data_IF_934567967725
#
_entry.id   IF_934567967725
#
_cell.length_a   1.000
_cell.length_b   1.000
_cell.length_c   1.000
_cell.angle_alpha   90.00
_cell.angle_beta   90.00
_cell.angle_gamma   90.00
#
_symmetry.space_group_name_H-M   'P 1'
#
loop_
_entity.id
_entity.type
_entity.pdbx_description
1 polymer ?
#
# COMPACT_ATOMS: atom_id res chain seq x y z
N UNK A 1 35.47 -46.10 7.10
CA UNK A 1 34.40 -45.72 5.54
C UNK A 1 32.71 -45.16 5.81
N UNK A 2 32.44 -45.41 6.97
CA UNK A 2 31.04 -45.28 7.10
C UNK A 2 30.34 -44.54 8.45
N UNK A 3 31.37 -43.66 9.10
CA UNK A 3 30.79 -43.28 10.35
C UNK A 3 29.78 -42.30 10.00
N UNK A 4 30.09 -41.33 8.97
CA UNK A 4 30.07 -39.69 8.51
C UNK A 4 28.65 -39.22 8.64
N UNK A 5 27.61 -40.30 8.00
CA UNK A 5 26.23 -39.84 8.18
C UNK A 5 25.10 -39.84 9.00
N UNK A 6 25.67 -40.44 10.50
CA UNK A 6 24.95 -40.63 11.40
C UNK A 6 25.43 -39.35 11.99
N UNK A 7 26.53 -38.40 11.87
CA UNK A 7 27.09 -37.39 12.73
C UNK A 7 26.33 -36.00 11.76
N UNK A 8 26.42 -36.16 10.56
CA UNK A 8 25.72 -35.16 9.84
C UNK A 8 24.46 -35.16 10.42
N UNK A 9 23.51 -35.81 10.56
CA UNK A 9 22.21 -35.56 10.79
C UNK A 9 22.18 -35.39 12.19
N UNK A 10 22.93 -35.57 13.16
CA UNK A 10 23.00 -35.11 14.20
C UNK A 10 22.98 -33.74 14.91
N UNK A 11 24.42 -33.02 13.83
CA UNK A 11 24.92 -31.98 13.88
C UNK A 11 23.46 -31.25 12.96
N UNK A 12 22.76 -31.53 11.63
CA UNK A 12 21.78 -30.87 11.20
C UNK A 12 20.67 -30.55 12.22
N UNK A 13 20.35 -31.73 13.00
CA UNK A 13 19.29 -31.55 14.31
C UNK A 13 19.88 -30.64 15.22
N UNK A 14 21.05 -30.57 15.60
CA UNK A 14 21.33 -29.38 16.48
C UNK A 14 21.53 -27.64 15.80
N UNK A 15 21.69 -27.94 14.65
CA UNK A 15 22.04 -26.24 13.95
C UNK A 15 20.10 -26.35 13.37
N UNK A 16 19.33 -27.49 13.52
CA UNK A 16 17.98 -26.68 13.53
C UNK A 16 17.31 -26.60 15.01
N UNK A 17 17.56 -27.24 15.70
CA UNK A 17 17.22 -26.53 17.21
C UNK A 17 17.89 -25.45 17.43
N UNK A 18 19.20 -25.12 17.34
CA UNK A 18 19.72 -23.74 17.67
C UNK A 18 18.67 -22.91 16.62
N UNK A 19 18.89 -23.38 15.53
CA UNK A 19 18.24 -22.23 14.47
C UNK A 19 16.70 -21.82 14.85
N UNK A 20 15.99 -22.78 15.42
CA UNK A 20 14.61 -23.00 16.02
C UNK A 20 14.66 -22.00 17.40
N UNK A 21 15.54 -22.04 18.26
CA UNK A 21 15.85 -21.25 19.27
C UNK A 21 16.05 -19.70 19.24
N UNK A 22 16.46 -19.71 17.91
CA UNK A 22 17.26 -18.04 17.62
C UNK A 22 16.06 -17.39 17.25
N UNK A 23 15.24 -18.28 16.58
CA UNK A 23 13.88 -17.66 15.82
C UNK A 23 12.90 -17.27 16.95
N UNK A 24 12.82 -17.97 18.13
CA UNK A 24 12.17 -18.31 19.20
C UNK A 24 12.47 -16.98 20.11
N UNK A 25 13.78 -16.70 20.33
CA UNK A 25 14.03 -15.53 20.62
C UNK A 25 14.10 -14.17 20.15
N UNK A 26 14.05 -14.58 18.87
CA UNK A 26 13.73 -12.89 18.17
C UNK A 26 12.37 -12.55 17.93
N UNK A 27 11.52 -13.79 17.90
CA UNK A 27 10.32 -13.14 18.12
C UNK A 27 10.08 -12.57 19.41
N UNK A 28 10.17 -13.20 20.67
CA UNK A 28 10.34 -13.08 22.03
C UNK A 28 11.24 -11.06 22.21
N UNK A 29 12.01 -11.14 21.57
CA UNK A 29 12.39 -9.59 21.32
C UNK A 29 12.15 -8.76 20.45
N UNK A 30 10.70 -9.14 19.36
CA UNK A 30 10.35 -8.48 18.81
C UNK A 30 9.41 -8.42 19.22
N UNK A 31 8.64 -9.01 20.22
CA UNK A 31 7.48 -8.83 21.00
C UNK A 31 7.71 -7.34 22.40
N UNK A 32 9.08 -8.18 22.67
CA UNK A 32 9.29 -6.92 23.60
C UNK A 32 9.23 -5.84 22.97
N UNK A 33 9.82 -5.40 22.17
CA UNK A 33 10.27 -4.17 21.04
C UNK A 33 8.57 -3.57 20.88
N UNK A 34 8.01 -4.60 20.21
CA UNK A 34 6.86 -3.60 20.17
C UNK A 34 5.56 -3.44 21.53
N UNK A 35 5.87 -4.69 22.74
CA UNK A 35 5.27 -3.84 23.74
C UNK A 35 5.99 -2.91 24.58
N UNK A 36 7.28 -2.52 24.42
CA UNK A 36 7.82 -0.97 24.55
C UNK A 36 7.36 -0.05 23.55
N UNK A 37 7.65 -0.35 22.51
CA UNK A 37 6.86 0.68 21.98
C UNK A 37 5.41 0.84 22.00
N UNK A 38 4.57 -0.09 22.51
CA UNK A 38 3.05 0.34 22.91
C UNK A 38 3.16 1.07 24.11
N UNK A 39 3.88 0.61 25.05
CA UNK A 39 4.22 0.86 26.51
C UNK A 39 4.60 2.53 26.36
N UNK A 40 5.78 3.05 25.24
CA UNK A 40 5.95 4.21 25.20
C UNK A 40 5.06 5.56 24.38
N UNK A 41 4.09 4.34 24.02
CA UNK A 41 2.84 5.00 23.08
C UNK A 41 1.87 5.75 24.55
N UNK A 42 1.23 4.52 25.25
CA UNK A 42 0.46 4.93 26.40
C UNK A 42 1.80 5.45 27.88
N UNK A 43 2.45 5.09 27.83
CA UNK A 43 3.37 5.67 28.50
C UNK A 43 4.08 7.48 28.71
N UNK A 44 3.51 8.13 27.70
CA UNK A 44 4.02 9.65 27.65
C UNK A 44 3.40 10.37 29.64
N UNK A 45 3.80 9.77 30.48
CA UNK A 45 3.99 10.75 31.77
C UNK A 45 4.69 9.64 32.66
N UNK A 46 5.81 10.08 33.21
CA UNK A 46 7.13 9.14 33.23
C UNK A 46 7.14 8.45 34.68
N UNK A 47 8.22 7.19 33.96
CA UNK A 47 8.99 6.58 35.62
C UNK A 47 9.64 5.63 34.46
N UNK A 48 11.26 5.67 34.89
CA UNK A 48 11.97 4.99 34.63
C UNK A 48 11.45 3.28 35.89
N UNK A 49 12.10 2.29 34.99
CA UNK A 49 12.15 1.26 35.23
C UNK A 49 13.23 0.56 34.82
N UNK A 50 14.53 0.34 35.18
CA UNK A 50 15.14 -0.69 36.11
C UNK A 50 15.15 -2.31 35.05
N UNK A 51 16.20 -2.48 34.44
CA UNK A 51 16.58 -3.90 34.08
C UNK A 51 16.95 -4.05 35.31
N UNK A 52 16.67 -5.38 35.56
CA UNK A 52 17.06 -6.12 36.36
C UNK A 52 17.66 -7.55 36.09
N UNK A 53 18.95 -7.81 36.26
CA UNK A 53 19.95 -8.81 35.83
C UNK A 53 19.59 -10.12 36.72
N UNK A 54 18.61 -10.85 36.12
CA UNK A 54 18.99 -12.24 36.65
C UNK A 54 20.05 -13.14 35.98
N UNK A 55 20.88 -13.52 37.01
CA UNK A 55 21.72 -14.35 36.43
C UNK A 55 21.92 -15.30 37.78
N UNK A 56 20.98 -16.03 37.95
CA UNK A 56 21.11 -17.52 38.45
C UNK A 56 21.47 -18.71 37.45
N UNK A 57 22.75 -18.66 36.99
CA UNK A 57 22.98 -20.76 37.21
C UNK A 57 24.17 -20.84 37.02
N UNK A 58 25.06 -21.04 38.37
CA UNK A 58 26.44 -21.91 38.67
C UNK A 58 26.15 -23.37 38.35
N UNK A 59 27.22 -23.63 37.90
CA UNK A 59 28.09 -25.12 37.84
C UNK A 59 29.58 -25.45 38.09
N UNK A 60 30.23 -26.32 38.65
CA UNK A 60 29.87 -26.97 39.61
C UNK A 60 31.08 -27.57 39.78
N UNK A 61 31.71 -27.56 41.25
CA UNK A 61 32.58 -28.47 41.99
C UNK A 61 32.93 -28.50 43.17
N UNK A 62 32.58 -29.98 44.00
CA UNK A 62 32.29 -30.40 44.91
C UNK A 62 34.18 -30.19 45.57
N UNK A 63 34.06 -29.80 47.19
CA UNK A 63 34.71 -30.48 48.52
C UNK A 63 35.11 -29.92 49.67
N UNK A 64 34.83 -29.90 50.67
CA UNK A 64 36.00 -29.60 51.45
C UNK A 64 35.09 -29.13 53.02
N UNK A 65 34.77 -29.64 53.65
CA UNK A 65 34.34 -29.58 55.36
C UNK A 65 35.63 -28.38 56.02
N UNK A 66 35.04 -27.88 56.91
CA UNK A 66 34.78 -28.00 58.39
C UNK A 66 33.82 -26.80 59.17
N UNK A 67 33.44 -26.92 60.25
CA UNK A 67 32.85 -26.50 61.02
C UNK A 67 33.79 -24.62 61.59
N UNK A 68 33.11 -24.10 61.96
CA UNK A 68 32.96 -23.19 63.52
C UNK A 68 31.99 -22.66 63.70
N UNK A 69 31.11 -22.54 64.65
CA UNK A 69 30.25 -21.74 65.30
C UNK A 69 30.99 -20.66 65.06
N UNK A 70 30.36 -19.07 65.43
CA UNK A 70 29.70 -18.52 66.59
C UNK A 70 28.85 -17.06 66.61
N UNK A 71 27.75 -17.29 67.37
CA UNK A 71 26.74 -16.57 67.13
C UNK A 71 27.15 -15.32 68.18
N UNK A 72 26.19 -14.07 67.69
CA UNK A 72 26.02 -13.23 68.31
C UNK A 72 24.99 -12.72 67.44
N UNK A 73 23.78 -12.96 67.58
CA UNK A 73 22.49 -12.20 68.30
C UNK A 73 22.78 -10.67 68.86
N UNK A 74 21.70 -9.70 67.96
CA UNK A 74 20.74 -8.67 68.76
C UNK A 74 19.71 -8.80 67.61
N UNK A 75 18.54 -9.76 68.14
CA UNK A 75 17.66 -9.04 67.73
C UNK A 75 16.88 -7.54 68.73
N UNK A 76 16.23 -6.63 68.34
CA UNK A 76 14.41 -6.20 68.36
C UNK A 76 14.31 -5.07 67.79
N UNK A 77 13.19 -4.85 67.14
CA UNK A 77 12.09 -4.36 67.45
C UNK A 77 12.26 -2.44 67.26
N UNK A 78 12.00 -1.68 66.43
CA UNK A 78 11.36 -0.52 67.18
C UNK A 78 11.75 0.61 66.29
N UNK A 79 10.72 0.90 65.06
CA UNK A 79 10.11 2.44 65.04
C UNK A 79 10.77 3.27 65.46
N UNK A 80 12.37 3.89 64.62
CA UNK A 80 12.23 5.30 64.19
C UNK A 80 11.85 5.37 62.55
N UNK A 81 10.65 6.06 62.71
CA UNK A 81 10.36 6.75 60.98
C UNK A 81 11.85 8.06 60.97
N UNK A 82 12.52 7.30 59.67
CA UNK A 82 13.19 8.42 59.06
C UNK A 82 12.41 9.37 58.14
N UNK A 83 11.79 10.09 58.43
CA UNK A 83 11.49 11.03 56.40
C UNK A 83 12.07 11.88 55.83
N UNK A 84 13.08 10.70 54.95
CA UNK A 84 14.22 11.29 54.04
C UNK A 84 13.83 10.62 52.89
N UNK A 85 13.42 10.76 52.35
CA UNK A 85 13.01 9.37 50.93
C UNK A 85 11.66 10.28 50.35
N UNK A 86 11.07 11.65 50.37
CA UNK A 86 10.29 12.61 49.85
C UNK A 86 10.82 13.40 49.64
N UNK A 87 11.29 14.22 47.89
CA UNK A 87 11.76 14.96 47.60
C UNK A 87 13.53 15.02 47.11
N UNK A 88 13.73 13.96 46.46
CA UNK A 88 14.99 14.33 45.31
C UNK A 88 14.86 15.00 44.18
N UNK A 89 14.89 15.59 43.87
CA UNK A 89 14.76 16.31 42.57
C UNK A 89 15.05 15.50 41.45
N UNK A 90 14.57 15.39 40.52
CA UNK A 90 15.06 14.53 39.09
C UNK A 90 16.64 14.60 38.77
N UNK A 91 16.71 15.84 39.29
CA UNK A 91 18.32 16.60 38.86
C UNK A 91 19.01 15.71 40.17
N UNK A 92 18.45 15.68 41.13
CA UNK A 92 19.56 14.80 42.13
C UNK A 92 20.02 13.19 41.77
N UNK A 93 18.84 12.71 42.13
CA UNK A 93 18.45 11.47 41.24
C UNK A 93 19.64 11.09 40.16
N UNK A 94 19.41 11.67 38.97
CA UNK A 94 20.60 12.12 38.20
C UNK A 94 22.22 11.93 38.37
N UNK A 95 22.19 12.83 39.26
CA UNK A 95 23.40 13.06 39.39
C UNK A 95 24.05 12.23 40.56
N UNK A 96 23.38 11.34 41.94
CA UNK A 96 23.36 10.57 42.49
C UNK A 96 23.81 9.07 40.97
N UNK A 97 22.86 9.03 40.19
CA UNK A 97 23.39 7.92 39.47
C UNK A 97 24.71 8.01 38.53
N UNK A 98 25.32 9.10 38.18
CA UNK A 98 26.25 9.50 37.60
C UNK A 98 27.69 9.48 38.33
N UNK A 99 27.14 9.73 39.44
CA UNK A 99 28.35 9.49 40.69
C UNK A 99 28.54 7.91 40.87
N UNK A 100 27.37 6.73 41.26
CA UNK A 100 27.69 6.07 40.92
C UNK A 100 28.42 4.90 39.91
N UNK A 101 27.74 5.79 38.39
CA UNK A 101 28.81 5.47 37.16
C UNK A 101 29.76 5.49 36.72
N UNK A 102 30.25 6.59 37.82
CA UNK A 102 31.65 6.97 37.95
C UNK A 102 32.50 6.49 38.35
N UNK A 103 32.15 5.60 39.50
CA UNK A 103 32.73 5.67 40.58
C UNK A 103 32.77 3.60 40.21
N UNK A 104 31.74 3.39 39.33
CA UNK A 104 31.70 1.69 38.70
C UNK A 104 33.17 1.53 37.48
N UNK A 105 32.95 2.57 36.95
CA UNK A 105 33.95 3.55 35.87
C UNK A 105 35.21 2.65 36.78
N UNK A 106 35.51 3.84 37.87
CA UNK A 106 36.44 3.50 38.51
C UNK A 106 37.43 2.01 39.06
N UNK A 107 36.32 1.53 39.45
CA UNK A 107 36.30 0.45 40.18
C UNK A 107 37.18 -0.79 38.72
N UNK A 108 35.83 -0.58 37.78
CA UNK A 108 36.61 -1.31 36.08
C UNK A 108 37.54 -1.11 35.77
N UNK A 109 38.48 0.82 35.42
CA UNK A 109 39.92 0.81 35.51
C UNK A 109 40.94 -0.18 36.68
N UNK A 110 40.32 0.29 37.76
CA UNK A 110 41.59 -0.41 38.83
C UNK A 110 41.88 -2.43 38.40
N UNK A 111 40.34 -2.53 38.13
CA UNK A 111 40.65 -4.05 37.81
C UNK A 111 41.02 -4.73 36.73
N UNK A 112 41.16 -3.95 35.35
CA UNK A 112 41.61 -3.54 34.26
C UNK A 112 43.15 -3.50 34.54
N UNK A 113 43.37 -2.52 35.08
CA UNK A 113 44.83 -2.75 35.71
C UNK A 113 45.57 -3.94 36.53
N UNK A 114 44.66 -4.26 37.48
CA UNK A 114 45.09 -5.38 37.92
C UNK A 114 45.60 -6.63 37.45
N UNK A 115 44.43 -6.67 36.48
CA UNK A 115 44.10 -7.64 35.36
C UNK A 115 45.24 -7.86 34.47
N UNK A 116 46.51 -6.56 34.10
CA UNK A 116 46.92 -6.17 33.33
C UNK A 116 48.54 -6.88 34.00
N UNK A 117 48.54 -6.34 35.53
CA UNK A 117 49.64 -6.69 36.34
C UNK A 117 49.56 -8.23 36.21
N UNK A 118 48.47 -9.51 36.76
CA UNK A 118 48.50 -10.70 36.11
C UNK A 118 49.02 -10.98 35.16
N UNK A 119 48.39 -10.62 34.01
CA UNK A 119 49.17 -10.87 32.52
C UNK A 119 50.47 -10.85 32.29
N UNK A 120 50.93 -9.84 33.10
CA UNK A 120 52.32 -9.14 33.11
C UNK A 120 53.30 -10.19 33.18
N UNK A 121 52.70 -11.07 35.20
CA UNK A 121 53.61 -11.81 35.70
C UNK A 121 53.12 -13.05 35.21
N UNK A 122 51.90 -13.80 34.71
CA UNK A 122 51.87 -14.77 33.81
C UNK A 122 52.68 -14.60 32.54
N UNK A 123 53.22 -13.81 31.57
CA UNK A 123 53.68 -13.33 30.64
C UNK A 123 55.41 -13.64 31.09
N UNK A 124 55.71 -12.86 32.21
CA UNK A 124 57.15 -13.60 32.71
C UNK A 124 57.36 -14.91 32.77
N UNK A 125 56.25 -15.39 34.19
CA UNK A 125 56.35 -16.85 34.24
C UNK A 125 56.43 -17.74 33.58
N UNK A 126 55.76 -17.64 32.00
CA UNK A 126 55.51 -18.70 31.03
C UNK A 126 56.72 -18.30 30.08
N UNK A 127 57.16 -17.01 30.22
CA UNK A 127 59.08 -16.70 29.44
C UNK A 127 59.96 -17.17 30.30
N UNK A 128 59.92 -17.13 31.48
CA UNK A 128 60.91 -18.14 32.21
C UNK A 128 60.87 -19.67 32.27
N UNK A 129 59.60 -19.87 32.20
CA UNK A 129 59.46 -21.64 31.98
C UNK A 129 60.09 -22.15 30.47
N UNK A 130 59.61 -20.99 29.59
CA UNK A 130 60.12 -21.23 27.85
C UNK A 130 61.79 -21.20 28.07
N UNK A 131 61.99 -20.05 28.87
CA UNK A 131 63.21 -20.35 28.86
C UNK A 131 64.43 -21.39 29.33
N UNK A 132 63.80 -22.11 30.37
CA UNK A 132 63.62 -23.52 30.64
C UNK A 132 63.86 -24.30 30.40
N UNK A 133 63.01 -24.68 29.36
CA UNK A 133 62.63 -25.28 28.08
C UNK A 133 63.25 -25.35 26.87
N UNK A 134 64.01 -23.94 26.72
CA UNK A 134 64.79 -23.83 25.45
C UNK A 134 64.05 -23.38 24.27
N UNK A 135 62.55 -22.95 24.56
CA UNK A 135 61.77 -22.59 23.21
C UNK A 135 61.93 -21.30 23.38
N UNK A 136 62.76 -20.52 23.23
CA UNK A 136 63.02 -18.87 23.42
C UNK A 136 62.59 -18.31 21.51
N UNK A 137 63.04 -19.20 20.42
CA UNK A 137 63.08 -18.74 19.15
C UNK A 137 61.76 -18.91 18.62
N UNK A 138 60.74 -19.44 19.18
CA UNK A 138 59.46 -19.92 18.23
C UNK A 138 58.20 -19.34 18.97
N UNK A 139 58.83 -18.12 19.88
CA UNK A 139 57.62 -17.09 19.83
C UNK A 139 57.52 -15.80 19.99
N UNK A 140 58.87 -15.19 19.20
CA UNK A 140 58.60 -13.90 18.40
C UNK A 140 58.06 -13.40 17.22
N UNK A 141 56.44 -14.12 17.64
CA UNK A 141 55.54 -13.93 17.13
C UNK A 141 54.88 -12.49 16.53
N UNK A 142 55.52 -11.29 17.45
CA UNK A 142 54.95 -10.15 16.80
C UNK A 142 56.63 -9.51 16.90
N UNK A 143 57.64 -9.67 15.75
CA UNK A 143 58.54 -8.09 15.43
C UNK A 143 58.33 -6.98 16.04
N UNK A 144 59.51 -6.84 16.42
CA UNK A 144 59.17 -5.50 16.86
C UNK A 144 58.73 -4.21 15.60
N UNK A 145 59.41 -4.40 14.24
CA UNK A 145 59.30 -4.09 13.43
C UNK A 145 57.38 -4.01 13.03
N UNK A 146 56.86 -5.35 13.12
CA UNK A 146 55.10 -5.68 13.19
C UNK A 146 54.69 -4.78 13.84
N UNK A 147 54.89 -4.56 15.38
CA UNK A 147 54.33 -4.01 16.25
C UNK A 147 54.06 -1.97 15.44
N UNK A 148 55.55 -1.40 15.23
CA UNK A 148 55.90 -0.46 15.28
C UNK A 148 55.18 0.15 13.46
N UNK A 149 55.30 -0.85 12.31
CA UNK A 149 53.64 -0.73 11.86
C UNK A 149 52.35 -0.75 12.41
N UNK A 150 52.05 -1.85 13.07
CA UNK A 150 50.80 -1.64 13.51
C UNK A 150 50.40 0.04 14.31
N UNK A 151 51.34 0.29 15.05
CA UNK A 151 50.88 1.97 15.77
C UNK A 151 51.37 2.68 14.43
N UNK A 152 51.84 2.76 13.96
CA UNK A 152 51.61 3.57 11.98
C UNK A 152 50.50 3.17 11.78
N UNK A 153 50.17 2.55 11.57
CA UNK A 153 48.47 2.51 11.08
C UNK A 153 47.55 3.23 11.72
N UNK A 154 47.51 2.46 13.24
CA UNK A 154 46.71 3.28 14.16
C UNK A 154 46.69 4.74 14.04
N UNK A 155 48.07 4.89 14.25
CA UNK A 155 48.26 6.63 14.30
C UNK A 155 47.48 7.28 12.48
N UNK A 156 47.86 6.86 11.45
CA UNK A 156 46.70 6.66 10.45
C UNK A 156 45.06 6.95 10.63
N UNK A 157 44.71 6.05 11.08
CA UNK A 157 43.49 5.66 11.33
C UNK A 157 42.95 7.20 12.11
N UNK A 158 44.02 7.48 13.25
CA UNK A 158 43.73 8.38 14.00
C UNK A 158 43.45 9.79 13.18
N UNK A 159 44.11 9.87 12.85
CA UNK A 159 44.49 11.63 11.51
C UNK A 159 43.53 11.49 10.64
N UNK A 160 43.14 10.39 9.46
CA UNK A 160 41.80 9.77 8.56
C UNK A 160 40.71 10.59 9.79
N UNK A 161 40.18 9.77 11.14
CA UNK A 161 39.04 10.38 12.03
C UNK A 161 39.37 11.69 12.22
N UNK A 162 40.61 11.95 12.72
CA UNK A 162 40.26 13.73 12.66
C UNK A 162 39.76 14.68 11.88
N UNK A 163 40.90 14.01 10.07
CA UNK A 163 40.14 14.64 9.08
C UNK A 163 38.71 14.54 9.29
N UNK A 164 37.77 13.51 9.23
CA UNK A 164 36.56 13.13 9.06
C UNK A 164 36.01 14.14 9.69
N UNK A 165 36.00 13.94 11.10
CA UNK A 165 35.31 14.87 12.36
C UNK A 165 35.32 16.08 11.84
N UNK A 166 36.95 16.69 11.68
CA UNK A 166 36.97 17.67 10.70
C UNK A 166 36.07 18.35 9.75
N UNK A 167 36.08 17.22 9.04
CA UNK A 167 34.62 17.87 7.67
C UNK A 167 33.60 17.60 7.83
N UNK A 168 33.03 16.50 9.10
CA UNK A 168 31.85 16.62 9.21
C UNK A 168 31.25 18.19 9.96
N UNK A 169 32.81 18.74 11.33
CA UNK A 169 32.00 19.96 11.33
C UNK A 169 31.61 21.22 10.83
N UNK A 170 32.79 21.48 9.47
CA UNK A 170 32.62 22.30 9.09
C UNK A 170 31.22 22.46 8.40
N UNK A 171 30.82 21.21 7.79
CA UNK A 171 29.60 20.64 6.93
C UNK A 171 28.58 20.99 7.96
N UNK A 172 28.54 20.44 9.10
CA UNK A 172 27.47 20.88 10.45
C UNK A 172 27.39 22.40 9.96
N UNK A 173 28.37 23.05 10.37
CA UNK A 173 28.27 24.90 10.84
C UNK A 173 27.77 25.28 9.60
N UNK A 174 28.57 25.03 8.16
CA UNK A 174 27.60 25.13 7.04
C UNK A 174 26.21 25.16 6.62
N UNK A 175 25.96 23.58 7.35
CA UNK A 175 24.24 23.79 7.51
C UNK A 175 23.64 24.43 8.31
N UNK A 176 24.09 24.67 9.39
CA UNK A 176 23.41 25.43 10.63
C UNK A 176 23.55 27.17 10.14
N UNK A 177 24.61 27.62 9.04
CA UNK A 177 24.63 29.53 8.69
C UNK A 177 23.37 28.89 7.23
N UNK A 178 22.98 27.94 6.61
CA UNK A 178 22.63 27.71 5.48
C UNK A 178 21.10 28.16 6.24
N UNK A 179 21.13 27.39 7.11
CA UNK A 179 19.41 27.28 8.00
C UNK A 179 19.49 29.09 8.29
N UNK A 180 20.12 29.34 9.50
CA UNK A 180 20.03 30.80 10.10
C UNK A 180 19.24 31.56 8.92
N UNK A 181 20.15 31.92 7.34
CA UNK A 181 20.10 32.74 6.22
C UNK A 181 18.27 32.30 5.91
N UNK A 182 18.10 31.38 5.80
CA UNK A 182 16.93 31.09 5.33
C UNK A 182 15.57 31.35 6.26
N UNK A 183 16.16 30.99 7.72
CA UNK A 183 14.94 30.58 8.95
C UNK A 183 14.19 32.18 8.62
N UNK A 184 14.15 33.39 8.35
CA UNK A 184 13.94 34.53 8.47
C UNK A 184 12.85 34.40 7.08
N UNK A 185 13.64 33.84 5.81
CA UNK A 185 12.94 34.03 4.14
C UNK A 185 11.78 32.89 4.70
N UNK A 186 11.81 31.68 5.72
CA UNK A 186 10.69 30.86 5.50
C UNK A 186 9.81 31.11 6.53
N UNK A 187 10.08 32.12 7.94
CA UNK A 187 9.03 32.72 8.56
C UNK A 187 7.70 33.75 7.36
N UNK A 188 8.75 34.88 6.85
CA UNK A 188 8.02 35.29 5.87
C UNK A 188 7.24 34.98 4.98
N UNK A 189 7.48 33.78 4.42
CA UNK A 189 6.69 32.95 3.55
C UNK A 189 5.51 32.24 3.97
N UNK A 190 5.72 31.55 5.71
CA UNK A 190 5.10 30.99 6.01
C UNK A 190 3.70 32.02 6.33
N UNK A 191 3.92 33.72 6.85
CA UNK A 191 3.24 34.48 7.36
C UNK A 191 2.33 34.85 6.09
N UNK A 192 2.98 35.12 4.59
CA UNK A 192 2.51 35.36 3.88
C UNK A 192 1.24 34.00 3.31
N UNK A 193 1.61 33.22 3.31
CA UNK A 193 0.83 31.78 2.85
C UNK A 193 -0.22 32.04 3.99
N UNK A 194 -0.24 32.50 5.57
CA UNK A 194 -1.44 32.42 6.41
C UNK A 194 -2.10 33.61 5.84
N UNK A 195 -1.83 34.62 5.58
CA UNK A 195 -2.52 35.70 4.80
C UNK A 195 -3.19 35.87 3.57
N UNK A 196 -2.50 34.89 2.81
CA UNK A 196 -3.62 34.29 1.45
C UNK A 196 -4.44 33.48 2.08
N UNK A 197 -4.53 32.63 2.95
CA UNK A 197 -5.53 31.42 3.41
C UNK A 197 -6.65 32.23 4.08
N UNK A 198 -6.17 33.03 5.06
CA UNK A 198 -7.07 33.89 5.49
C UNK A 198 -7.58 35.06 4.73
N UNK A 199 -6.88 35.58 3.67
CA UNK A 199 -8.34 36.66 2.19
C UNK A 199 -8.91 35.75 1.88
N UNK A 200 -8.38 34.43 1.20
CA UNK A 200 -9.31 33.19 0.82
C UNK A 200 -10.36 32.88 1.45
N UNK A 201 -10.19 33.09 3.24
CA UNK A 201 -11.51 32.51 3.69
C UNK A 201 -12.67 33.98 3.60
N UNK A 202 -11.95 34.91 3.98
CA UNK A 202 -12.85 36.29 3.78
C UNK A 202 -13.69 36.73 2.33
N UNK A 203 -13.05 36.02 1.31
CA UNK A 203 -13.77 36.04 0.07
C UNK A 203 -14.59 35.35 -0.12
N UNK A 204 -14.49 33.67 0.53
CA UNK A 204 -15.52 32.79 0.21
C UNK A 204 -16.30 32.96 0.95
N UNK A 205 -16.28 33.45 2.58
CA UNK A 205 -17.43 34.07 3.27
C UNK A 205 -18.41 34.87 2.85
N UNK A 206 -17.74 35.68 2.32
CA UNK A 206 -18.77 37.02 1.76
C UNK A 206 -19.71 36.36 0.39
N UNK A 207 -18.92 35.72 -0.45
CA UNK A 207 -19.90 35.12 -1.91
C UNK A 207 -21.15 34.52 -1.18
N UNK A 208 -21.75 34.56 -2.34
CA UNK A 208 -23.36 33.50 -2.28
C UNK A 208 -23.37 33.23 -3.61
N UNK A 209 -24.12 31.96 -3.30
CA UNK A 209 -24.86 31.50 -4.38
C UNK A 209 -25.49 31.89 -5.13
N UNK A 210 -25.32 32.38 -6.75
CA UNK A 210 -26.33 33.24 -7.75
C UNK A 210 -27.19 32.80 -7.84
N UNK A 211 -28.19 31.52 -7.62
CA UNK A 211 -29.48 30.85 -7.59
C UNK A 211 -30.54 30.45 -6.14
N UNK A 212 -29.60 30.61 -5.06
CA UNK A 212 -30.30 30.47 -3.74
C UNK A 212 -30.13 31.95 -2.50
N UNK A 213 -28.98 32.28 -3.07
CA UNK A 213 -28.67 33.35 -2.19
C UNK A 213 -28.06 33.55 -0.82
N UNK A 214 -28.04 31.93 -0.96
CA UNK A 214 -27.28 31.76 0.36
C UNK A 214 -25.90 31.79 0.51
N UNK A 215 -25.07 32.36 1.80
CA UNK A 215 -23.38 31.91 1.62
C UNK A 215 -23.41 30.19 1.51
N UNK A 216 -22.11 30.49 1.42
CA UNK A 216 -21.09 29.02 1.74
C UNK A 216 -21.44 28.58 3.25
N UNK A 217 -21.59 27.51 3.73
CA UNK A 217 -21.78 26.89 4.82
C UNK A 217 -19.65 26.89 5.29
N UNK A 218 -19.59 27.39 6.66
CA UNK A 218 -18.12 27.44 7.25
C UNK A 218 -17.89 26.03 6.78
N UNK A 219 -18.29 25.08 7.30
CA UNK A 219 -17.56 23.29 7.41
C UNK A 219 -17.46 23.35 6.28
N UNK A 220 -18.05 23.75 4.80
CA UNK A 220 -17.79 23.50 3.41
C UNK A 220 -16.21 24.41 3.24
N UNK A 221 -16.58 25.97 3.62
CA UNK A 221 -15.31 26.45 3.61
C UNK A 221 -13.83 25.51 3.86
N UNK A 222 -14.40 25.37 5.18
CA UNK A 222 -12.82 25.04 6.56
C UNK A 222 -12.61 23.64 5.30
N UNK A 223 -13.30 22.66 4.86
CA UNK A 223 -13.05 21.31 3.88
C UNK A 223 -12.44 21.82 2.52
N UNK A 224 -12.67 22.52 2.09
CA UNK A 224 -11.72 23.66 0.96
C UNK A 224 -10.07 23.74 1.09
N UNK A 225 -10.33 24.54 2.35
CA UNK A 225 -8.86 25.50 3.24
C UNK A 225 -8.10 24.39 3.56
N UNK A 226 -8.47 22.81 3.82
CA UNK A 226 -7.46 21.71 4.39
C UNK A 226 -7.17 20.64 3.14
N UNK A 227 -8.45 20.74 2.09
CA UNK A 227 -7.93 20.16 1.23
C UNK A 227 -6.86 21.16 0.12
N UNK A 228 -6.88 22.23 -0.12
CA UNK A 228 -5.85 23.51 -0.44
C UNK A 228 -4.83 22.86 0.19
N UNK A 229 -4.87 22.97 1.56
CA UNK A 229 -3.50 22.95 2.36
C UNK A 229 -2.94 21.28 1.89
N UNK A 230 -3.44 20.68 1.77
CA UNK A 230 -3.15 19.12 1.63
C UNK A 230 -2.09 19.03 -0.07
N UNK A 231 -3.05 19.73 -0.96
CA UNK A 231 -2.65 20.10 -2.44
C UNK A 231 -1.35 20.71 -2.46
N UNK A 232 -1.53 21.77 -1.92
CA UNK A 232 -0.05 22.62 -1.49
C UNK A 232 0.36 21.93 -1.34
N UNK A 233 0.73 20.67 0.34
CA UNK A 233 1.83 19.92 0.62
C UNK A 233 1.95 18.72 -0.12
N UNK A 234 1.50 18.14 -0.75
CA UNK A 234 1.63 17.18 -1.57
C UNK A 234 2.83 17.93 -2.99
N UNK A 235 2.42 19.21 -3.74
CA UNK A 235 3.32 19.69 -4.67
C UNK A 235 4.54 19.98 -4.08
N UNK A 236 4.39 20.81 -2.72
CA UNK A 236 6.16 20.83 -2.00
C UNK A 236 6.72 19.76 -2.00
N UNK A 237 5.99 18.32 -1.44
CA UNK A 237 6.69 17.39 -1.41
C UNK A 237 7.34 16.50 -2.42
N UNK A 238 6.61 16.69 -3.87
CA UNK A 238 6.75 17.01 -5.11
C UNK A 238 7.85 17.54 -5.34
N UNK A 239 7.92 19.03 -5.47
CA UNK A 239 9.11 19.85 -5.40
C UNK A 239 10.62 19.44 -4.41
N UNK A 240 9.98 18.85 -3.70
CA UNK A 240 11.23 18.52 -2.63
C UNK A 240 12.05 16.96 -3.35
N UNK A 241 11.34 16.45 -3.89
CA UNK A 241 11.99 15.17 -4.12
C UNK A 241 12.39 15.22 -5.92
N UNK A 242 12.13 16.39 -6.76
CA UNK A 242 12.90 16.28 -7.75
C UNK A 242 13.94 17.37 -7.57
N UNK A 243 13.64 17.74 -6.64
CA UNK A 243 15.16 18.30 -6.41
C UNK A 243 15.94 17.56 -5.71
N UNK A 244 15.86 16.77 -4.79
CA UNK A 244 16.32 15.53 -4.53
C UNK A 244 16.99 14.60 -5.20
N UNK A 245 16.21 14.38 -6.25
CA UNK A 245 16.49 13.44 -7.61
C UNK A 245 17.56 14.20 -8.67
N UNK A 246 17.31 15.65 -9.10
CA UNK A 246 18.10 16.40 -9.49
C UNK A 246 19.38 16.44 -8.87
N UNK A 247 19.46 16.76 -7.62
CA UNK A 247 21.20 16.63 -7.06
C UNK A 247 21.52 15.16 -6.94
N UNK A 248 20.81 14.23 -6.94
CA UNK A 248 21.56 12.93 -6.78
C UNK A 248 21.71 12.65 -8.56
N UNK A 249 21.52 13.37 -9.13
CA UNK A 249 21.53 13.15 -10.81
C UNK A 249 22.85 13.92 -10.88
N UNK A 250 22.73 14.92 -10.42
CA UNK A 250 24.31 15.78 -10.65
C UNK A 250 25.50 15.43 -9.83
N UNK A 251 25.34 14.44 -8.56
CA UNK A 251 26.15 14.19 -8.03
C UNK A 251 27.08 12.87 -8.61
N UNK A 252 25.65 11.94 -9.41
CA UNK A 252 26.29 10.69 -10.39
C UNK A 252 26.87 11.43 -11.73
N UNK A 253 26.76 11.92 -12.50
CA UNK A 253 27.43 13.13 -12.95
C UNK A 253 28.72 13.75 -12.69
N UNK A 254 28.63 14.23 -11.53
CA UNK A 254 29.90 14.83 -10.89
C UNK A 254 30.74 13.61 -11.27
N UNK A 255 30.20 12.29 -10.20
CA UNK A 255 31.12 11.07 -9.87
C UNK A 255 31.88 10.31 -10.91
N UNK A 256 30.84 10.56 -12.13
CA UNK A 256 31.03 10.51 -13.84
C UNK A 256 32.01 11.05 -14.05
N UNK A 257 32.25 12.11 -14.34
CA UNK A 257 33.33 12.86 -14.70
C UNK A 257 34.38 13.11 -13.73
N UNK A 258 34.37 12.70 -12.44
CA UNK A 258 35.49 12.84 -12.01
C UNK A 258 36.05 11.74 -11.76
N UNK A 259 35.65 10.74 -12.31
CA UNK A 259 36.11 9.29 -12.70
C UNK A 259 37.15 9.32 -13.96
N UNK A 260 37.46 10.58 -14.56
CA UNK A 260 38.11 10.51 -15.56
C UNK A 260 39.42 12.01 -15.26
N UNK A 261 39.06 12.71 -14.13
CA UNK A 261 40.14 13.81 -13.83
C UNK A 261 40.34 13.88 -12.28
N UNK A 262 41.42 12.91 -12.16
CA UNK A 262 42.82 13.55 -10.86
C UNK A 262 43.25 14.28 -11.11
N UNK A 263 43.13 15.52 -10.56
CA UNK A 263 44.32 16.48 -10.86
C UNK A 263 45.55 16.16 -9.63
N UNK A 264 46.85 15.37 -10.16
CA UNK A 264 47.74 15.00 -9.51
C UNK A 264 49.15 16.27 -9.68
N UNK A 265 49.24 17.42 -8.70
CA UNK A 265 50.24 18.43 -8.71
C UNK A 265 51.49 17.79 -7.80
N UNK A 266 52.21 16.77 -9.15
CA UNK A 266 53.48 16.19 -8.65
C UNK A 266 54.72 15.73 -9.80
N UNK A 267 54.78 16.77 -10.66
CA UNK A 267 55.47 16.43 -12.01
C UNK A 267 56.28 18.44 -12.18
N UNK A 268 57.19 18.41 -11.02
CA UNK A 268 58.15 19.74 -11.12
C UNK A 268 59.37 19.68 -10.41
N UNK A 269 59.82 19.01 -9.79
CA UNK A 269 61.15 18.63 -8.79
C UNK A 269 61.72 17.46 -8.88
N UNK A 270 62.68 17.04 -10.23
CA UNK A 270 63.18 15.68 -10.34
C UNK A 270 64.31 16.45 -11.67
N UNK A 271 64.84 17.64 -11.34
CA UNK A 271 66.47 18.19 -12.45
C UNK A 271 67.16 18.55 -11.56
N UNK A 272 67.91 18.02 -10.92
CA UNK A 272 69.30 18.20 -10.49
C UNK A 272 69.65 16.82 -9.78
N UNK A 273 70.87 16.15 -10.45
CA UNK A 273 72.07 15.34 -9.56
C UNK A 273 71.76 13.69 -10.46
N UNK A 274 72.61 13.47 -10.94
CA UNK A 274 73.99 12.78 -10.53
C UNK A 274 74.85 12.76 -12.16
N UNK A 275 76.14 13.34 -12.34
CA UNK A 275 77.25 13.12 -12.88
C UNK A 275 77.65 11.56 -13.02
N UNK A 276 78.27 11.28 -14.22
CA UNK A 276 79.66 10.89 -14.72
C UNK A 276 79.57 9.26 -14.85
N UNK A 277 80.14 8.29 -16.08
CA UNK A 277 80.88 7.04 -16.24
C UNK A 277 79.99 5.66 -15.62
N UNK A 278 79.93 4.99 -16.97
CA UNK A 278 79.56 3.78 -17.06
C UNK A 278 79.05 3.66 -18.59
N UNK A 279 79.67 3.37 -19.81
CA UNK A 279 79.59 2.35 -20.81
C UNK A 279 78.25 1.29 -21.09
N UNK A 280 77.96 1.92 -21.71
CA UNK A 280 76.74 1.35 -23.24
C UNK A 280 76.34 -0.10 -22.19
N UNK A 281 75.02 0.27 -21.89
CA UNK A 281 73.60 -0.95 -21.86
C UNK A 281 72.48 0.41 -22.43
N UNK A 282 72.60 1.26 -21.58
CA UNK A 282 71.32 2.25 -22.10
C UNK A 282 71.09 2.91 -22.94
N UNK A 283 71.34 2.51 -24.39
CA UNK A 283 70.51 2.68 -25.47
C UNK A 283 69.96 1.80 -25.79
N UNK A 284 69.99 0.43 -25.68
CA UNK A 284 69.15 -0.48 -26.01
C UNK A 284 67.75 -0.81 -24.50
N UNK A 285 67.93 -0.35 -23.35
CA UNK A 285 66.99 0.22 -22.92
C UNK A 285 66.33 1.40 -22.69
N UNK A 286 66.52 2.39 -23.47
CA UNK A 286 66.25 3.44 -24.22
C UNK A 286 65.24 2.95 -25.62
N UNK A 287 65.75 2.58 -25.80
CA UNK A 287 65.22 2.15 -27.02
C UNK A 287 64.17 1.00 -26.75
N UNK A 288 63.93 0.09 -25.83
CA UNK A 288 62.82 -0.46 -25.63
C UNK A 288 61.87 -0.11 -24.81
N UNK A 289 62.14 1.14 -24.16
CA UNK A 289 61.08 2.24 -23.42
C UNK A 289 60.48 3.04 -24.37
N UNK A 290 61.22 2.78 -25.60
CA UNK A 290 60.59 3.43 -26.55
C UNK A 290 59.53 2.77 -27.67
N UNK A 291 60.41 1.21 -27.87
CA UNK A 291 59.12 0.57 -28.48
C UNK A 291 57.88 0.35 -26.99
N UNK A 292 57.85 0.03 -25.66
CA UNK A 292 56.99 0.40 -25.06
C UNK A 292 55.86 1.54 -25.43
N UNK A 293 56.51 2.16 -25.18
CA UNK A 293 55.65 3.41 -25.52
C UNK A 293 54.97 3.54 -26.80
N UNK A 294 55.74 3.48 -27.94
CA UNK A 294 54.66 3.50 -29.22
C UNK A 294 53.71 2.58 -28.91
N UNK A 295 53.84 1.25 -28.60
CA UNK A 295 52.80 0.38 -28.44
C UNK A 295 51.92 1.33 -27.43
N UNK A 296 52.36 1.43 -26.36
CA UNK A 296 51.25 2.09 -25.22
C UNK A 296 50.27 2.77 -26.28
N UNK A 297 50.97 3.41 -27.11
CA UNK A 297 50.55 4.92 -27.94
C UNK A 297 49.81 3.91 -29.30
N UNK A 298 49.49 2.34 -29.81
CA UNK A 298 48.77 1.63 -30.48
C UNK A 298 48.00 1.42 -29.69
N UNK A 299 48.31 0.96 -28.36
CA UNK A 299 47.24 0.35 -27.82
C UNK A 299 45.99 1.19 -27.20
N UNK A 300 46.29 2.78 -26.87
CA UNK A 300 45.36 3.64 -26.66
C UNK A 300 44.80 4.25 -27.71
N UNK A 301 45.42 4.17 -28.75
CA UNK A 301 44.55 4.43 -29.69
C UNK A 301 43.50 3.67 -30.25
N UNK A 302 43.65 2.16 -30.57
CA UNK A 302 42.45 1.18 -30.78
C UNK A 302 41.64 0.93 -29.46
N UNK A 303 41.90 1.28 -28.33
CA UNK A 303 41.50 1.23 -26.81
C UNK A 303 40.19 2.52 -27.38
N UNK A 304 40.83 3.68 -27.95
CA UNK A 304 40.05 4.76 -28.27
C UNK A 304 38.75 4.30 -29.30
N UNK A 305 39.32 3.90 -30.35
CA UNK A 305 38.60 3.22 -32.09
C UNK A 305 37.45 2.69 -30.89
N UNK A 306 37.26 1.76 -30.24
CA UNK A 306 36.73 0.52 -29.45
C UNK A 306 35.84 1.19 -29.00
N UNK A 307 36.20 2.10 -28.23
CA UNK A 307 35.56 3.15 -27.06
C UNK A 307 34.32 3.99 -28.13
N UNK A 308 34.91 4.49 -29.19
CA UNK A 308 33.97 5.16 -30.12
C UNK A 308 33.25 3.92 -31.11
N UNK A 309 33.35 3.11 -31.29
CA UNK A 309 32.47 2.25 -31.70
C UNK A 309 31.74 1.87 -30.65
N UNK A 310 31.77 1.43 -29.58
CA UNK A 310 30.87 1.31 -28.49
C UNK A 310 29.63 2.30 -28.30
N UNK A 311 30.20 3.50 -28.56
CA UNK A 311 29.15 4.68 -27.91
C UNK A 311 28.46 5.09 -28.97
N UNK A 312 28.95 4.70 -30.27
CA UNK A 312 27.93 5.01 -31.54
C UNK A 312 27.04 3.58 -31.26
N UNK A 313 27.23 2.76 -30.86
CA UNK A 313 26.59 1.48 -30.62
C UNK A 313 25.34 2.16 -29.82
N UNK A 314 25.18 2.34 -28.64
CA UNK A 314 24.72 3.16 -27.34
C UNK A 314 24.01 4.21 -28.15
N UNK A 315 24.45 5.02 -28.74
CA UNK A 315 23.73 6.03 -29.50
C UNK A 315 22.29 5.44 -30.49
N UNK A 316 22.94 4.29 -31.56
CA UNK A 316 22.10 3.88 -32.31
C UNK A 316 21.37 2.83 -31.64
N UNK A 317 21.25 2.74 -30.78
CA UNK A 317 20.01 1.17 -29.02
C UNK A 317 19.35 2.76 -28.65
N UNK A 318 19.63 3.59 -28.16
CA UNK A 318 18.92 4.76 -27.69
C UNK A 318 18.19 5.49 -28.94
N UNK A 319 18.43 5.41 -29.66
CA UNK A 319 17.39 5.61 -31.25
C UNK A 319 16.78 4.92 -31.24
N UNK A 320 16.95 3.85 -31.25
CA UNK A 320 15.80 2.44 -30.95
C UNK A 320 14.86 2.74 -30.45
N UNK A 321 15.14 2.65 -28.90
CA UNK A 321 14.24 2.74 -27.84
C UNK A 321 13.20 3.65 -27.98
N UNK A 322 14.17 5.41 -28.56
CA UNK A 322 13.33 6.21 -28.24
C UNK A 322 12.03 6.07 -29.47
N UNK A 323 12.54 5.34 -30.43
CA UNK A 323 11.59 4.82 -31.79
C UNK A 323 10.39 4.17 -31.60
N UNK A 324 10.93 2.80 -30.66
CA UNK A 324 9.91 2.11 -30.28
C UNK A 324 9.17 2.53 -29.13
N UNK A 325 9.49 3.54 -27.90
CA UNK A 325 8.91 3.98 -27.53
C UNK A 325 7.30 4.64 -28.13
N UNK A 326 8.05 5.79 -29.07
CA UNK A 326 7.00 6.47 -29.81
C UNK A 326 5.94 5.41 -30.48
N UNK A 327 6.21 4.24 -31.04
CA UNK A 327 5.47 3.21 -32.00
C UNK A 327 4.57 2.63 -31.07
N UNK A 328 5.20 1.98 -29.50
CA UNK A 328 4.17 1.48 -27.97
C UNK A 328 3.12 2.98 -27.88
N UNK A 329 3.81 4.29 -27.95
CA UNK A 329 2.99 5.13 -27.78
C UNK A 329 1.26 5.16 -28.43
N UNK A 330 1.66 5.15 -29.67
CA UNK A 330 1.20 5.10 -30.96
C UNK A 330 0.02 4.30 -30.91
N UNK A 331 0.37 3.02 -30.74
CA UNK A 331 -0.63 1.56 -30.51
C UNK A 331 -1.28 1.95 -29.41
N UNK A 332 -0.95 2.18 -28.26
CA UNK A 332 -2.04 2.71 -26.54
C UNK A 332 -3.05 3.58 -27.28
N UNK A 333 -2.52 5.06 -27.82
CA UNK A 333 -3.55 5.85 -28.36
C UNK A 333 -4.63 5.52 -29.22
N UNK A 334 -4.06 4.47 -30.30
CA UNK A 334 -5.18 3.89 -31.12
C UNK A 334 -6.03 2.91 -30.59
N UNK A 335 -5.16 2.16 -30.00
CA UNK A 335 -6.33 0.78 -28.42
C UNK A 335 -7.07 1.66 -27.60
N UNK A 336 -6.60 2.86 -26.97
CA UNK A 336 -7.72 3.10 -26.48
C UNK A 336 -8.60 4.05 -27.31
N UNK A 337 -8.52 4.65 -28.48
CA UNK A 337 -9.88 5.09 -29.23
C UNK A 337 -10.96 4.16 -29.54
N UNK A 338 -10.45 2.53 -30.02
CA UNK A 338 -10.73 1.61 -30.23
C UNK A 338 -11.36 1.43 -29.20
N UNK A 339 -11.14 1.22 -28.06
CA UNK A 339 -11.86 1.22 -26.93
C UNK A 339 -12.73 1.57 -26.48
N UNK A 340 -12.86 2.91 -26.54
CA UNK A 340 -13.78 3.98 -26.14
C UNK A 340 -15.25 3.52 -27.36
N UNK A 341 -14.47 2.99 -28.77
CA UNK A 341 -15.57 2.86 -29.64
C UNK A 341 -16.32 1.77 -29.52
N UNK A 342 -15.48 0.71 -28.87
CA UNK A 342 -16.21 -0.41 -28.35
C UNK A 342 -17.20 -0.24 -27.34
N UNK A 343 -17.14 0.94 -26.83
CA UNK A 343 -18.24 1.14 -25.13
C UNK A 343 -18.94 1.73 -25.90
N UNK A 344 -18.90 2.83 -26.57
CA UNK A 344 -20.27 3.23 -27.19
C UNK A 344 -20.75 2.10 -28.24
N UNK A 345 -20.65 1.26 -28.89
CA UNK A 345 -21.16 0.00 -29.96
C UNK A 345 -22.16 -0.73 -28.85
N UNK A 346 -21.35 -0.43 -28.02
CA UNK A 346 -22.01 -1.54 -26.51
C UNK A 346 -23.48 -0.81 -25.68
N UNK A 347 -22.94 0.30 -25.25
CA UNK A 347 -24.17 1.18 -25.24
C UNK A 347 -25.47 1.33 -26.19
N UNK A 348 -25.36 1.44 -27.45
CA UNK A 348 -26.02 1.28 -28.31
C UNK A 348 -26.78 -0.11 -28.58
N UNK A 349 -26.36 -1.18 -28.44
CA UNK A 349 -26.61 -2.53 -28.35
C UNK A 349 -27.66 -2.52 -27.10
N UNK A 350 -26.98 -1.86 -26.33
CA UNK A 350 -27.97 -2.52 -24.31
C UNK A 350 -29.40 -1.26 -24.82
N UNK A 351 -29.20 -0.07 -25.48
CA UNK A 351 -29.95 0.91 -25.89
C UNK A 351 -31.17 -0.03 -26.93
N UNK A 352 -30.75 -0.81 -28.12
CA UNK A 352 -31.66 -1.52 -28.39
C UNK A 352 -32.24 -2.85 -28.12
N UNK A 353 -31.32 -2.87 -27.02
CA UNK A 353 -31.76 -4.08 -26.55
C UNK A 353 -33.28 -4.23 -25.53
N UNK A 354 -33.16 -2.54 -24.79
CA UNK A 354 -33.92 -1.87 -24.47
C UNK A 354 -35.30 -1.91 -25.09
N UNK A 355 -35.27 -1.29 -26.55
CA UNK A 355 -36.28 -0.47 -26.92
C UNK A 355 -37.09 -2.16 -27.29
N UNK A 356 -36.19 -3.30 -27.79
CA UNK A 356 -36.71 -3.87 -28.23
C UNK A 356 -37.43 -4.98 -27.34
N UNK A 357 -37.11 -4.76 -25.54
CA UNK A 357 -37.85 -5.91 -24.81
C UNK A 357 -39.46 -4.48 -24.76
N UNK A 358 -38.91 -3.22 -24.60
CA UNK A 358 -39.83 -2.60 -24.63
C UNK A 358 -41.26 -2.75 -25.84
N UNK A 359 -41.07 -3.16 -26.90
CA UNK A 359 -41.64 -3.51 -28.50
C UNK A 359 -42.20 -4.74 -27.90
N UNK A 360 -41.56 -5.76 -27.66
CA UNK A 360 -41.84 -6.47 -27.08
C UNK A 360 -43.29 -7.06 -26.18
N UNK A 361 -42.57 -6.32 -24.94
CA UNK A 361 -43.89 -6.01 -23.83
C UNK A 361 -44.99 -5.12 -24.57
N UNK A 362 -45.04 -4.25 -25.31
CA UNK A 362 -46.59 -3.98 -25.89
C UNK A 362 -47.27 -4.92 -26.77
N UNK A 363 -46.13 -5.43 -27.53
CA UNK A 363 -46.73 -6.88 -27.92
C UNK A 363 -47.59 -7.80 -27.06
N UNK A 364 -47.05 -7.93 -26.15
CA UNK A 364 -47.60 -8.53 -24.79
C UNK A 364 -48.50 -7.87 -24.53
N UNK A 365 -48.96 -6.68 -24.45
CA UNK A 365 -49.87 -6.34 -23.46
C UNK A 365 -50.99 -6.54 -25.01
N UNK A 366 -50.62 -5.86 -25.81
CA UNK A 366 -51.71 -6.17 -26.69
C UNK A 366 -52.36 -7.59 -27.50
N UNK A 367 -51.42 -8.52 -27.28
CA UNK A 367 -52.11 -9.92 -27.92
C UNK A 367 -53.06 -9.92 -26.41
N UNK A 368 -52.43 -9.88 -24.88
CA UNK A 368 -53.55 -10.33 -23.91
C UNK A 368 -55.09 -9.28 -24.15
N UNK A 369 -54.99 -8.01 -24.80
CA UNK A 369 -55.92 -7.20 -24.94
C UNK A 369 -57.15 -8.29 -25.85
N UNK A 370 -56.62 -8.51 -26.79
CA UNK A 370 -56.90 -9.15 -27.94
C UNK A 370 -57.36 -10.18 -27.81
N UNK A 371 -56.80 -11.10 -27.50
CA UNK A 371 -57.75 -12.43 -26.48
C UNK A 371 -58.28 -12.34 -25.28
N UNK A 372 -58.54 -10.81 -24.38
CA UNK A 372 -59.51 -10.40 -23.68
C UNK A 372 -61.15 -10.08 -24.55
N UNK A 373 -60.42 -9.29 -25.33
CA UNK A 373 -61.84 -9.10 -26.63
C UNK A 373 -62.12 -10.15 -27.36
N UNK A 374 -61.36 -11.60 -27.52
CA UNK A 374 -61.77 -12.71 -28.54
C UNK A 374 -62.64 -13.36 -27.39
N UNK A 375 -62.42 -13.90 -26.51
CA UNK A 375 -63.01 -14.04 -25.22
C UNK A 375 -64.36 -13.65 -24.90
N UNK A 376 -64.20 -11.87 -24.53
CA UNK A 376 -65.33 -11.60 -24.28
C UNK A 376 -66.50 -11.56 -25.36
N UNK A 377 -66.46 -11.46 -26.98
CA UNK A 377 -66.60 -11.70 -27.64
C UNK A 377 -67.99 -12.81 -27.77
N UNK A 378 -66.84 -13.81 -27.76
CA UNK A 378 -67.19 -15.64 -27.63
C UNK A 378 -68.54 -15.70 -26.91
N UNK A 379 -67.93 -15.42 -25.25
CA UNK A 379 -69.35 -15.49 -24.43
C UNK A 379 -70.75 -14.75 -24.54
N UNK A 380 -70.44 -13.38 -25.31
CA UNK A 380 -71.80 -12.99 -26.11
C UNK A 380 -72.22 -13.08 -26.90
N UNK A 381 -71.39 -14.29 -28.00
CA UNK A 381 -72.06 -14.91 -29.10
C UNK A 381 -73.04 -16.31 -28.29
N UNK A 382 -72.50 -16.71 -27.35
CA UNK A 382 -73.44 -17.92 -26.57
C UNK A 382 -74.20 -17.29 -25.92
N UNK A 383 -74.55 -16.70 -25.06
CA UNK A 383 -75.51 -16.11 -24.02
C UNK A 383 -76.58 -15.49 -25.84
N UNK A 384 -76.32 -14.85 -26.63
CA UNK A 384 -77.33 -14.21 -27.58
C UNK A 384 -76.12 -14.44 -28.76
N UNK A 385 -76.86 -15.73 -29.68
CA UNK A 385 -76.58 -16.03 -30.84
C UNK A 385 -76.23 -15.55 -32.18
N UNK A 386 -77.70 -14.85 -31.89
CA UNK A 386 -78.05 -14.06 -33.12
C UNK A 386 -77.09 -12.71 -32.91
N UNK A 387 -76.85 -12.35 -32.25
CA UNK A 387 -75.28 -11.21 -31.90
C UNK A 387 -74.08 -11.51 -33.13
N UNK A 388 -74.29 -10.38 -34.12
CA UNK A 388 -72.94 -10.18 -34.76
C UNK A 388 -73.68 -10.74 -36.46
N UNK A 389 -74.92 -11.76 -36.76
CA UNK A 389 -75.27 -11.55 -37.70
C UNK A 389 -76.78 -10.71 -38.05
N UNK A 390 -76.68 -9.77 -38.96
CA UNK A 390 -77.58 -8.83 -39.19
C UNK A 390 -78.58 -9.25 -39.66
N UNK A 391 -78.73 -10.22 -40.79
CA UNK A 391 -79.49 -10.53 -42.30
C UNK A 391 -80.23 -11.73 -41.07
N UNK A 392 -80.18 -12.38 -40.10
CA UNK A 392 -80.80 -13.65 -39.15
C UNK A 392 -81.25 -12.83 -38.35
N UNK A 393 -81.06 -11.33 -37.82
CA UNK A 393 -81.87 -10.67 -36.93
C UNK A 393 -82.93 -10.34 -37.67
N UNK A 394 -82.87 -9.66 -38.58
CA UNK A 394 -83.70 -9.07 -39.35
C UNK A 394 -84.85 -10.13 -39.89
N UNK A 395 -84.76 -11.00 -40.30
CA UNK A 395 -85.37 -12.34 -40.79
C UNK A 395 -85.85 -12.81 -39.30
N UNK A 396 -85.89 -12.89 -38.49
CA UNK A 396 -86.35 -13.13 -36.73
C UNK A 396 -87.56 -11.82 -36.60
N UNK A 397 -86.94 -10.47 -37.26
CA UNK A 397 -87.94 -9.47 -36.73
C UNK A 397 -89.08 -9.91 -37.55
N UNK A 398 -88.93 -9.92 -39.17
CA UNK A 398 -89.76 -10.33 -40.07
C UNK A 398 -90.92 -11.82 -39.51
N UNK A 399 -90.09 -12.72 -39.16
CA UNK A 399 -90.63 -14.12 -38.61
C UNK A 399 -91.81 -13.74 -37.62
N UNK A 400 -91.43 -12.74 -36.53
CA UNK A 400 -91.88 -12.10 -35.30
C UNK A 400 -93.03 -11.66 -36.21
N UNK A 401 -93.25 -10.50 -36.68
CA UNK A 401 -93.80 -9.86 -37.46
C UNK A 401 -95.00 -10.88 -38.09
N UNK A 402 -94.46 -11.61 -38.55
CA UNK A 402 -95.97 -12.25 -38.97
C UNK A 402 -96.48 -13.64 -38.24
N UNK A 403 -95.86 -13.76 -37.04
CA UNK A 403 -96.42 -15.22 -36.10
C UNK A 403 -97.39 -14.09 -35.36
N UNK A 404 -96.97 -12.56 -34.81
CA UNK A 404 -97.59 -11.75 -34.80
C UNK A 404 -99.64 -11.40 -35.27
N UNK A 405 -99.06 -11.57 -36.67
CA UNK A 405 -100.24 -10.98 -37.52
C UNK A 405 -101.05 -12.57 -37.35
N UNK A 406 -100.87 -13.86 -37.43
CA UNK A 406 -101.17 -15.30 -37.35
C UNK A 406 -101.86 -15.16 -35.79
N UNK A 407 -101.33 -14.91 -34.71
CA UNK A 407 -102.14 -15.15 -33.28
C UNK A 407 -103.38 -13.95 -33.75
N UNK A 408 -102.80 -12.54 -34.10
CA UNK A 408 -104.46 -12.05 -34.16
C UNK A 408 -105.42 -12.42 -34.75
N UNK A 409 -105.01 -12.87 -35.86
CA UNK A 409 -105.92 -13.76 -37.18
C UNK A 409 -106.44 -14.90 -36.32
N UNK A 410 -105.54 -15.46 -35.19
CA UNK A 410 -106.26 -17.16 -34.42
C UNK A 410 -107.64 -16.84 -33.52
N UNK A 411 -106.99 -15.19 -32.81
CA UNK A 411 -108.13 -14.72 -31.88
C UNK A 411 -109.39 -14.35 -32.69
N UNK A 412 -109.16 -13.99 -33.92
CA UNK A 412 -110.50 -13.35 -35.01
C UNK A 412 -110.82 -14.64 -35.43
N UNK A 413 -110.80 -15.17 -35.62
CA UNK A 413 -111.33 -16.95 -36.06
C UNK A 413 -112.13 -17.59 -35.14
N UNK A 414 -111.35 -17.49 -34.01
CA UNK A 414 -112.10 -18.33 -32.64
C UNK A 414 -112.88 -17.15 -32.36
N UNK A 415 -112.49 -16.31 -31.74
CA UNK A 415 -114.20 -15.29 -31.53
C UNK A 415 -115.40 -15.31 -32.67
N UNK A 416 -115.00 -15.54 -33.57
CA UNK A 416 -115.57 -15.58 -35.01
C UNK A 416 -116.50 -17.29 -35.02
N UNK A 417 -115.65 -18.30 -34.51
CA UNK A 417 -116.17 -19.96 -34.64
C UNK A 417 -117.02 -19.47 -33.07
N UNK A 418 -116.69 -19.00 -31.64
CA UNK A 418 -117.65 -19.16 -31.09
C UNK A 418 -119.15 -18.37 -31.15
N UNK A 419 -118.71 -16.98 -32.27
CA UNK A 419 -120.20 -16.59 -32.38
C UNK A 419 -120.80 -17.51 -33.65
N UNK A 420 -120.42 -17.96 -34.16
CA UNK A 420 -121.13 -19.36 -35.24
C UNK A 420 -121.92 -20.36 -34.27
N UNK A 421 -120.96 -20.78 -33.47
CA UNK A 421 -121.34 -21.85 -32.47
C UNK A 421 -122.36 -21.16 -31.56
N UNK A 422 -122.29 -20.17 -30.86
CA UNK A 422 -124.06 -19.49 -30.52
C UNK A 422 -125.26 -19.33 -31.45
N UNK A 423 -124.73 -18.91 -32.67
CA UNK A 423 -125.78 -19.05 -33.71
C UNK A 423 -125.95 -20.60 -34.32
N UNK A 424 -125.56 -21.62 -34.31
CA UNK A 424 -125.95 -22.97 -34.44
C UNK A 424 -126.87 -23.51 -32.82
N UNK A 425 -126.14 -23.19 -31.72
CA UNK A 425 -127.02 -23.74 -30.51
C UNK A 425 -128.41 -22.81 -30.54
N UNK A 426 -128.53 -21.32 -31.00
CA UNK A 426 -129.70 -20.75 -31.27
C UNK A 426 -130.71 -21.62 -32.03
N UNK A 427 -129.98 -21.79 -33.26
CA UNK A 427 -130.96 -22.28 -34.26
C UNK A 427 -131.34 -24.00 -34.09
N UNK A 428 -130.63 -24.37 -33.36
CA UNK A 428 -130.92 -25.69 -32.65
C UNK A 428 -131.83 -25.79 -31.60
N UNK A 429 -131.37 -25.01 -30.65
CA UNK A 429 -133.25 -24.40 -30.15
C UNK A 429 -134.21 -24.65 -30.66
N UNK A 430 -133.98 -23.56 -31.60
CA UNK A 430 -135.33 -23.09 -32.31
C UNK A 430 -135.73 -24.56 -33.14
N UNK A 431 -134.86 -25.15 -33.89
CA UNK A 431 -135.52 -26.63 -34.44
C UNK A 431 -136.24 -27.59 -33.32
N UNK A 432 -135.56 -27.91 -32.39
CA UNK A 432 -135.93 -28.66 -31.15
C UNK A 432 -137.56 -28.14 -31.17
N UNK A 433 -137.54 -26.29 -30.80
CA UNK A 433 -138.95 -26.19 -30.32
C UNK A 433 -140.38 -26.63 -31.38
N UNK A 434 -139.31 -25.74 -32.91
CA UNK A 434 -140.16 -27.05 -33.79
C UNK A 434 -140.69 -28.15 -34.12
N UNK A 435 -139.23 -28.73 -33.79
CA UNK A 435 -140.09 -30.57 -33.44
C UNK A 435 -141.01 -30.87 -32.84
N UNK A 436 -140.60 -29.75 -31.39
CA UNK A 436 -142.20 -30.07 -30.13
C UNK A 436 -142.85 -30.02 -31.30
N UNK A 437 -143.43 -28.67 -31.59
CA UNK A 437 -144.40 -27.82 -31.99
C UNK A 437 -144.88 -29.02 -33.42
N UNK A 438 -144.29 -29.41 -34.40
CA UNK A 438 -144.46 -30.31 -35.02
C UNK A 438 -144.89 -32.03 -34.84
N UNK A 439 -144.15 -32.10 -33.42
CA UNK A 439 -145.14 -33.51 -32.54
C UNK A 439 -146.59 -32.76 -31.64
N UNK A 440 -147.16 -31.99 -32.14
CA UNK A 440 -148.10 -32.02 -31.36
C UNK A 440 -149.51 -31.88 -32.45
N UNK A 441 -148.94 -31.87 -34.40
CA UNK A 441 -150.26 -32.26 -34.76
C UNK A 441 -150.90 -33.66 -35.41
N UNK A 442 -152.27 -33.35 -34.93
CA UNK A 442 -152.62 -34.86 -35.44
C UNK A 442 -153.30 -34.87 -36.89
N UNK A 443 -153.35 -36.40 -36.85
CA UNK A 443 -152.84 -36.67 -38.50
C UNK A 443 -154.22 -36.10 -38.77
#
# INVERSE_FOLDING_TARGET
>A
MYDDAEVRRRDETCQHAAASLIQRRWREHTERRKFEQDAALRGGCGTGIQLGTSEAFGGAQVSGRKEADDAQSKGCNGALEDPAQAAQTPEERRQACLEEYSALLAKRKALLEKNLAYQQLLARHYAEQRRRNGEDDVTQLTTPDAEAAYWALVRQVAEERQRVAGRSATLKNDLELQRQRYEPIMVEVALQEQNFQQCIQELAARVRFMRSNRPIPTDAIAQYVEREAAQRGAIQASRVRYFQLKNRLLRLRRAAKGGAASPTPASAETAAATGQDGEEPNAANHHMFLIDFEQLKVENTSLNEKIEERSEEVLKLRNKVTNTIHVATHVREKLDCVRMENAELRQHVASTDEELGGARDQLAKSKRRRDAYLRANTRMKERMPLVGSRDLLLDYEKRKAVIYDYRTRLVQLTDRHKELMRTVKQEEAAIISLRHELSHYPR
#
